data_IF_200373816694
#
_entry.id   IF_200373816694
#
_cell.length_a   1.000
_cell.length_b   1.000
_cell.length_c   1.000
_cell.angle_alpha   90.00
_cell.angle_beta   90.00
_cell.angle_gamma   90.00
#
_symmetry.space_group_name_H-M   'P 1'
#
loop_
_entity.id
_entity.type
_entity.pdbx_description
1 polymer ?
#
# COMPACT_ATOMS: atom_id res chain seq x y z
N UNK A 1 19.34 6.67 6.93
CA UNK A 1 18.37 6.30 8.01
C UNK A 1 18.13 4.79 7.22
N UNK A 2 18.42 3.77 7.93
CA UNK A 2 18.31 2.01 7.38
C UNK A 2 16.62 1.64 7.53
N UNK A 3 16.15 1.46 6.30
CA UNK A 3 15.50 0.80 6.55
C UNK A 3 14.17 -0.14 5.59
N UNK A 4 13.72 -0.59 5.59
CA UNK A 4 13.35 -1.62 4.50
C UNK A 4 12.41 -0.96 3.10
N UNK A 5 12.87 -1.60 2.36
CA UNK A 5 12.25 -0.89 0.65
C UNK A 5 12.31 -1.82 0.07
N UNK A 6 11.13 -1.83 -0.72
CA UNK A 6 10.37 -2.43 -2.07
C UNK A 6 11.61 -2.43 -2.81
N UNK A 7 11.82 -3.79 -3.66
CA UNK A 7 12.81 -4.06 -4.70
C UNK A 7 12.79 -3.17 -5.86
N UNK A 8 13.35 -2.42 -6.38
CA UNK A 8 13.63 -1.70 -7.21
C UNK A 8 13.88 -1.94 -8.83
N UNK A 9 12.47 -2.21 -9.62
CA UNK A 9 13.20 -2.44 -10.73
C UNK A 9 13.59 -1.83 -11.90
N UNK A 10 12.80 -0.41 -11.94
CA UNK A 10 12.65 0.62 -13.26
C UNK A 10 14.07 1.50 -12.79
N UNK A 11 15.39 1.83 -13.87
CA UNK A 11 16.17 2.56 -13.81
C UNK A 11 15.91 3.58 -13.77
N UNK A 12 16.46 4.82 -13.84
CA UNK A 12 15.97 6.35 -13.51
C UNK A 12 16.35 6.21 -15.90
N UNK A 13 17.04 5.85 -16.38
CA UNK A 13 16.86 5.51 -18.21
C UNK A 13 15.74 5.40 -18.60
N UNK A 14 15.22 4.09 -18.13
CA UNK A 14 14.23 3.43 -18.40
C UNK A 14 12.82 4.26 -18.21
N UNK A 15 12.69 4.57 -16.72
CA UNK A 15 11.81 5.90 -16.57
C UNK A 15 11.97 6.86 -17.30
N UNK A 16 12.52 7.27 -17.48
CA UNK A 16 12.70 8.28 -18.57
C UNK A 16 12.22 8.29 -20.04
N UNK A 17 12.57 7.00 -19.96
CA UNK A 17 12.19 6.22 -21.52
C UNK A 17 10.41 6.22 -21.69
N UNK A 18 9.93 5.72 -20.35
CA UNK A 18 8.57 5.70 -20.28
C UNK A 18 7.56 6.92 -20.30
N UNK A 19 8.60 8.10 -19.89
CA UNK A 19 7.80 9.13 -20.03
C UNK A 19 7.76 9.82 -21.07
N UNK A 20 8.86 9.46 -22.20
CA UNK A 20 8.80 10.62 -23.26
C UNK A 20 8.04 9.27 -23.95
N UNK A 21 8.00 8.04 -24.13
CA UNK A 21 6.96 6.99 -24.72
C UNK A 21 5.39 7.64 -24.61
N UNK A 22 4.40 8.23 -23.27
CA UNK A 22 3.59 8.55 -23.27
C UNK A 22 3.14 10.03 -23.61
N UNK A 23 4.17 10.66 -24.49
CA UNK A 23 3.93 12.05 -24.62
C UNK A 23 3.37 12.15 -26.03
N UNK A 24 2.29 12.81 -26.33
CA UNK A 24 1.94 12.93 -28.02
C UNK A 24 2.93 13.12 -28.91
N UNK A 25 2.94 12.86 -30.40
CA UNK A 25 3.81 12.52 -31.68
C UNK A 25 4.28 14.49 -31.69
N UNK A 26 3.05 14.80 -31.62
CA UNK A 26 3.64 16.83 -31.88
C UNK A 26 3.93 17.16 -30.95
N UNK A 27 3.79 16.87 -29.50
CA UNK A 27 4.43 17.31 -28.49
C UNK A 27 6.07 17.16 -28.66
N UNK A 28 6.11 15.46 -28.83
CA UNK A 28 8.14 15.16 -29.16
C UNK A 28 8.53 16.36 -30.37
N UNK A 29 7.81 16.60 -31.14
CA UNK A 29 8.77 17.56 -32.00
C UNK A 29 9.24 18.51 -31.64
N UNK A 30 8.14 19.92 -31.12
CA UNK A 30 7.95 20.73 -30.59
C UNK A 30 9.63 20.30 -29.06
N UNK A 31 9.65 19.11 -28.35
CA UNK A 31 10.28 18.82 -27.27
C UNK A 31 11.51 17.98 -27.58
N UNK A 32 12.15 18.52 -28.41
CA UNK A 32 13.54 17.66 -28.45
C UNK A 32 14.71 18.86 -27.57
N UNK A 33 14.15 19.76 -27.14
CA UNK A 33 15.11 20.63 -25.89
C UNK A 33 14.52 20.52 -24.57
N UNK A 34 12.95 20.10 -24.31
CA UNK A 34 12.58 19.91 -23.05
C UNK A 34 12.64 18.58 -22.13
N UNK A 35 14.33 18.42 -22.17
CA UNK A 35 14.44 17.07 -21.21
C UNK A 35 13.71 17.08 -19.90
N UNK A 36 12.83 15.66 -19.56
CA UNK A 36 12.47 15.88 -18.61
C UNK A 36 14.10 16.46 -17.27
N UNK A 37 13.64 17.17 -16.61
CA UNK A 37 14.76 18.30 -15.40
C UNK A 37 14.40 17.37 -14.25
N UNK A 38 15.73 17.43 -13.49
CA UNK A 38 15.24 17.32 -11.84
C UNK A 38 14.56 15.93 -11.76
N UNK A 39 15.00 14.49 -12.34
CA UNK A 39 14.68 13.68 -11.62
C UNK A 39 15.54 12.71 -10.72
N UNK A 40 14.49 13.07 -9.73
CA UNK A 40 15.00 12.33 -8.35
C UNK A 40 14.39 11.12 -8.23
N UNK A 41 14.67 9.91 -7.08
CA UNK A 41 13.61 8.73 -6.19
C UNK A 41 13.24 9.57 -4.95
N UNK A 42 11.93 9.36 -4.79
CA UNK A 42 11.69 9.79 -3.35
C UNK A 42 10.82 8.37 -3.41
N UNK A 43 10.74 7.85 -1.83
CA UNK A 43 9.60 7.12 -1.28
C UNK A 43 8.67 7.41 -0.58
N UNK A 44 7.44 6.28 -0.41
CA UNK A 44 6.48 6.36 -0.01
C UNK A 44 6.53 5.45 1.08
N UNK A 45 6.26 6.15 2.43
CA UNK A 45 5.89 4.78 3.82
C UNK A 45 4.23 3.76 3.13
N UNK A 46 4.56 2.78 3.36
CA UNK A 46 3.46 2.14 3.52
C UNK A 46 3.97 1.19 5.32
N UNK A 47 2.39 1.14 5.71
CA UNK A 47 2.40 0.14 7.11
C UNK A 47 1.93 -1.31 6.89
N UNK A 48 2.67 -1.88 7.16
CA UNK A 48 1.65 -3.69 6.76
C UNK A 48 1.17 -3.41 8.63
N UNK A 49 0.22 -4.13 8.48
CA UNK A 49 -0.39 -4.63 9.48
C UNK A 49 -1.00 -5.80 9.64
N UNK A 50 -0.58 -6.43 10.37
CA UNK A 50 -1.12 -7.15 10.30
C UNK A 50 -1.84 -8.08 12.04
N UNK A 51 -3.43 -8.49 11.61
CA UNK A 51 -4.09 -8.57 12.66
C UNK A 51 -4.44 -10.06 12.64
N UNK A 52 -4.77 -10.56 14.21
CA UNK A 52 -5.37 -11.64 14.63
C UNK A 52 -7.24 -11.30 14.46
N UNK A 53 -8.05 -11.84 13.84
CA UNK A 53 -9.48 -11.41 14.25
C UNK A 53 -9.83 -12.66 14.65
N UNK A 54 -10.59 -12.81 16.04
CA UNK A 54 -11.46 -13.91 16.36
C UNK A 54 -12.51 -13.59 16.22
N UNK A 55 -14.01 -14.39 15.36
CA UNK A 55 -14.99 -14.32 14.77
C UNK A 55 -15.65 -16.01 15.69
N UNK A 56 -16.92 -15.37 15.99
CA UNK A 56 -18.35 -16.35 16.17
C UNK A 56 -19.10 -16.60 15.46
N UNK A 57 -19.27 -18.20 15.09
CA UNK A 57 -20.18 -18.65 14.35
C UNK A 57 -21.36 -18.64 14.90
N UNK A 58 -22.20 -18.02 14.54
CA UNK A 58 -23.70 -18.35 15.71
C UNK A 58 -24.64 -18.89 14.77
N UNK A 59 -24.88 -20.53 14.51
CA UNK A 59 -25.64 -21.26 14.03
C UNK A 59 -26.70 -21.12 15.22
N UNK A 60 -28.02 -21.52 14.41
CA UNK A 60 -28.96 -21.54 14.84
C UNK A 60 -29.49 -22.92 15.50
N UNK A 61 -28.40 -24.10 15.59
CA UNK A 61 -28.54 -25.43 16.21
C UNK A 61 -27.84 -25.12 17.37
N UNK A 62 -28.60 -25.90 18.78
CA UNK A 62 -27.81 -25.65 19.76
C UNK A 62 -26.60 -26.12 20.04
N UNK A 63 -25.29 -26.78 18.95
CA UNK A 63 -24.24 -27.71 19.57
C UNK A 63 -23.69 -27.47 18.22
N UNK A 64 -22.98 -26.52 17.65
CA UNK A 64 -22.10 -25.93 17.15
C UNK A 64 -21.75 -24.13 17.03
N UNK A 65 -21.26 -23.98 18.10
CA UNK A 65 -20.44 -22.40 18.76
C UNK A 65 -19.28 -22.59 18.36
N UNK A 66 -18.60 -22.34 16.88
CA UNK A 66 -17.51 -22.86 17.12
C UNK A 66 -16.68 -21.23 16.97
N UNK A 67 -15.23 -20.75 17.27
CA UNK A 67 -14.38 -19.37 17.32
C UNK A 67 -13.39 -19.92 15.55
N UNK A 68 -13.65 -19.10 15.17
CA UNK A 68 -12.50 -18.85 13.82
C UNK A 68 -11.55 -18.27 14.62
N UNK A 69 -10.42 -18.31 14.08
CA UNK A 69 -9.47 -17.09 13.90
C UNK A 69 -8.77 -17.21 12.46
N UNK A 70 -8.88 -15.56 12.06
CA UNK A 70 -8.28 -15.36 10.95
C UNK A 70 -6.75 -14.39 10.94
N UNK A 71 -5.98 -14.57 10.12
CA UNK A 71 -4.86 -13.51 10.07
C UNK A 71 -4.97 -13.04 8.95
N UNK A 72 -5.44 -11.74 9.12
CA UNK A 72 -4.96 -10.96 8.41
C UNK A 72 -4.32 -9.78 7.76
N UNK A 73 -3.52 -9.61 7.08
CA UNK A 73 -2.53 -8.78 7.01
C UNK A 73 -2.70 -7.05 6.00
N UNK A 74 -2.96 -5.97 6.29
CA UNK A 74 -3.58 -5.26 5.86
C UNK A 74 -2.21 -4.32 5.88
N UNK A 75 -2.16 -3.84 4.19
CA UNK A 75 -1.32 -2.63 3.36
C UNK A 75 -1.86 -1.03 3.26
N UNK A 76 -1.27 0.02 4.05
CA UNK A 76 -1.92 1.03 4.67
C UNK A 76 -0.58 1.85 3.27
N UNK A 77 -1.27 2.49 2.79
CA UNK A 77 -0.21 4.10 2.15
C UNK A 77 -0.41 5.25 3.39
N UNK A 78 0.10 5.50 3.79
CA UNK A 78 0.54 6.53 4.93
C UNK A 78 0.07 8.19 4.52
N UNK A 79 0.06 8.29 3.26
CA UNK A 79 0.23 9.64 2.64
C UNK A 79 -1.31 9.62 1.89
N UNK A 80 -2.22 8.85 1.76
CA UNK A 80 -3.49 9.19 1.22
C UNK A 80 -4.52 7.99 2.24
N UNK A 81 -3.97 7.38 2.64
CA UNK A 81 -4.78 6.44 3.92
C UNK A 81 -4.79 5.30 3.14
N UNK A 82 -4.99 5.04 1.88
CA UNK A 82 -5.50 4.09 0.55
C UNK A 82 -4.84 2.41 1.74
N UNK A 83 -6.38 1.83 1.54
CA UNK A 83 -5.91 0.32 2.79
C UNK A 83 -6.15 -0.84 1.74
N UNK A 84 -5.04 -1.94 1.44
CA UNK A 84 -5.92 -3.27 1.14
C UNK A 84 -5.54 -4.45 1.45
N UNK A 85 -6.33 -5.60 1.65
CA UNK A 85 -5.67 -6.70 2.52
C UNK A 85 -5.22 -7.49 1.33
N UNK A 86 -3.76 -7.70 1.95
CA UNK A 86 -3.08 -8.58 1.09
C UNK A 86 -2.45 -9.99 1.52
N UNK A 87 -2.80 -10.81 0.64
CA UNK A 87 -2.03 -12.06 1.36
C UNK A 87 -0.46 -12.30 0.87
N UNK A 88 0.13 -12.26 -0.11
CA UNK A 88 1.47 -12.33 -0.36
C UNK A 88 2.11 -10.65 -0.26
N UNK A 89 3.12 -10.38 0.92
CA UNK A 89 3.70 -9.29 0.86
C UNK A 89 4.71 -9.01 0.20
N UNK A 90 5.09 -7.98 -0.59
CA UNK A 90 6.55 -7.62 -1.53
C UNK A 90 7.81 -8.07 -1.17
N UNK A 91 8.69 -8.74 -1.76
CA UNK A 91 10.01 -8.59 -1.22
C UNK A 91 11.01 -7.09 -0.96
N UNK A 92 11.38 -7.40 0.20
CA UNK A 92 11.77 -6.15 0.60
C UNK A 92 13.53 -5.99 0.69
N UNK A 93 14.45 -4.88 0.75
CA UNK A 93 15.81 -4.99 0.90
C UNK A 93 16.04 -4.02 2.28
N UNK A 94 16.88 -4.26 3.02
CA UNK A 94 17.30 -3.22 3.67
C UNK A 94 18.29 -1.89 2.78
N UNK A 95 18.16 -0.89 2.93
CA UNK A 95 18.49 0.09 2.60
C UNK A 95 18.71 1.43 3.06
N UNK A 96 19.77 2.26 3.27
CA UNK A 96 20.08 3.65 3.76
C UNK A 96 19.29 4.67 2.65
N UNK A 97 18.07 5.51 3.34
CA UNK A 97 17.19 6.48 2.52
C UNK A 97 17.54 7.58 3.31
N UNK A 98 17.71 8.85 2.68
CA UNK A 98 17.65 10.35 3.19
C UNK A 98 16.69 10.54 3.63
N UNK A 99 16.27 11.00 4.93
CA UNK A 99 14.61 10.86 5.20
C UNK A 99 14.14 12.26 4.68
N UNK A 100 15.02 12.89 3.85
CA UNK A 100 14.98 14.14 3.17
C UNK A 100 13.87 13.76 1.39
N UNK A 101 14.34 12.60 1.00
CA UNK A 101 13.66 11.62 0.26
C UNK A 101 12.40 10.70 0.83
N UNK A 102 12.00 10.90 2.06
CA UNK A 102 10.72 9.83 2.26
C UNK A 102 10.05 11.08 2.14
N UNK A 103 8.20 10.89 1.43
CA UNK A 103 7.47 11.37 1.48
C UNK A 103 6.24 11.24 3.09
N UNK A 104 6.53 12.61 3.08
CA UNK A 104 6.09 12.36 4.99
C UNK A 104 4.81 11.60 5.25
N UNK A 105 4.12 10.93 5.98
CA UNK A 105 2.65 10.53 6.43
C UNK A 105 2.31 11.40 6.51
N UNK A 106 0.82 11.84 6.36
CA UNK A 106 0.25 12.86 6.48
C UNK A 106 -1.17 12.10 7.68
N UNK A 107 -1.17 11.05 8.21
CA UNK A 107 -1.99 9.86 8.65
C UNK A 107 -1.22 9.82 9.61
N UNK A 108 -1.74 9.97 10.69
CA UNK A 108 -1.21 9.63 12.61
C UNK A 108 -1.19 7.67 12.27
N UNK A 109 0.19 6.92 13.25
CA UNK A 109 -0.63 5.80 13.32
C UNK A 109 -1.81 5.41 13.94
N UNK A 110 -2.37 6.20 14.79
CA UNK A 110 -3.22 5.52 15.75
C UNK A 110 -4.57 5.00 14.62
N UNK A 111 -4.68 6.63 14.44
CA UNK A 111 -5.71 6.65 12.90
C UNK A 111 -5.70 5.67 12.32
N UNK A 112 -4.60 5.61 11.71
CA UNK A 112 -4.26 4.41 10.19
C UNK A 112 -4.92 3.18 10.87
N UNK A 113 -4.45 2.49 12.60
CA UNK A 113 -4.69 1.27 12.99
C UNK A 113 -6.42 1.19 13.36
N UNK A 114 -7.23 2.28 14.05
CA UNK A 114 -8.20 2.52 13.97
C UNK A 114 -9.21 2.20 12.69
N UNK A 115 -8.73 3.07 11.87
CA UNK A 115 -9.33 2.91 10.38
C UNK A 115 -9.24 1.36 9.53
N UNK A 116 -8.29 0.95 9.87
CA UNK A 116 -8.22 -0.56 9.38
C UNK A 116 -9.22 -1.34 10.14
N UNK A 117 -9.30 -1.52 11.63
CA UNK A 117 -10.03 -2.30 12.17
C UNK A 117 -11.81 -2.24 11.52
N UNK A 118 -11.98 -0.94 11.30
CA UNK A 118 -13.40 -1.00 10.68
C UNK A 118 -13.57 -1.59 9.11
N UNK A 119 -12.93 -0.95 8.24
CA UNK A 119 -12.34 -2.13 7.02
C UNK A 119 -12.56 -3.65 7.30
N UNK A 120 -11.91 -4.36 8.23
CA UNK A 120 -11.85 -5.34 8.39
C UNK A 120 -13.17 -5.96 8.56
N UNK A 121 -13.82 -5.40 10.24
CA UNK A 121 -15.37 -5.87 10.38
C UNK A 121 -16.04 -5.61 8.58
N UNK A 122 -15.90 -4.33 8.50
CA UNK A 122 -16.73 -4.12 6.70
C UNK A 122 -16.68 -5.84 5.78
N UNK A 123 -15.62 -5.75 5.36
CA UNK A 123 -14.99 -7.18 4.51
C UNK A 123 -15.60 -8.60 5.44
N UNK A 124 -15.27 -8.79 6.50
CA UNK A 124 -15.59 -9.99 7.11
C UNK A 124 -17.06 -9.97 7.01
N UNK A 125 -17.87 -9.30 7.33
CA UNK A 125 -19.65 -8.63 7.48
C UNK A 125 -19.87 -9.17 6.11
N UNK A 126 -19.43 -8.26 4.88
CA UNK A 126 -19.71 -8.36 3.69
C UNK A 126 -19.58 -9.98 3.10
N UNK A 127 -18.51 -10.46 3.18
CA UNK A 127 -18.19 -11.98 2.82
C UNK A 127 -19.20 -13.31 3.55
N UNK A 128 -19.53 -12.85 4.80
CA UNK A 128 -20.11 -13.94 5.48
C UNK A 128 -21.75 -13.61 5.58
N UNK A 129 -22.15 -12.54 4.80
CA UNK A 129 -23.44 -12.32 4.40
C UNK A 129 -23.53 -13.37 3.30
N UNK A 130 -23.53 -13.10 2.41
CA UNK A 130 -23.38 -14.17 1.13
C UNK A 130 -23.58 -15.48 1.52
N UNK A 131 -23.16 -16.51 2.84
CA UNK A 131 -23.31 -17.68 2.78
C UNK A 131 -24.16 -18.27 3.54
N UNK A 132 -25.17 -17.48 3.85
CA UNK A 132 -27.12 -17.86 4.29
C UNK A 132 -27.13 -18.56 5.01
N UNK A 133 -26.08 -18.75 5.95
CA UNK A 133 -26.63 -19.01 7.36
C UNK A 133 -25.59 -18.60 8.58
N UNK A 134 -24.99 -18.20 8.62
CA UNK A 134 -23.93 -17.75 9.83
C UNK A 134 -24.16 -16.39 9.75
N UNK A 135 -24.66 -15.82 11.14
CA UNK A 135 -23.72 -14.32 11.33
C UNK A 135 -22.71 -14.59 12.30
N UNK A 136 -21.54 -14.03 11.30
CA UNK A 136 -20.06 -13.69 12.00
C UNK A 136 -20.28 -12.64 12.88
N UNK A 137 -19.97 -12.86 14.10
CA UNK A 137 -19.66 -11.93 15.33
C UNK A 137 -18.46 -11.37 15.31
N UNK A 138 -17.39 -10.78 15.21
CA UNK A 138 -16.57 -10.48 15.13
C UNK A 138 -16.41 -10.10 16.67
N UNK A 139 -15.66 -11.06 17.81
CA UNK A 139 -15.29 -10.87 19.00
C UNK A 139 -14.19 -9.87 19.54
N UNK A 140 -13.01 -10.04 18.63
CA UNK A 140 -12.33 -9.50 18.78
C UNK A 140 -11.18 -9.09 17.47
N UNK A 141 -10.75 -8.16 17.26
CA UNK A 141 -9.35 -7.95 16.15
C UNK A 141 -7.90 -7.44 17.16
N UNK A 142 -7.04 -8.48 17.06
CA UNK A 142 -5.64 -7.83 17.91
C UNK A 142 -4.38 -7.40 16.97
N UNK A 143 -3.81 -6.11 17.20
CA UNK A 143 -2.72 -6.07 16.04
C UNK A 143 -1.37 -6.94 16.55
N UNK A 144 -0.86 -7.86 16.08
CA UNK A 144 0.19 -8.19 15.69
C UNK A 144 1.40 -7.85 15.43
N UNK A 145 1.52 -7.21 14.32
CA UNK A 145 2.69 -6.81 14.06
C UNK A 145 2.29 -5.35 13.18
N UNK A 146 2.84 -4.37 13.57
CA UNK A 146 2.84 -2.95 12.89
C UNK A 146 4.67 -2.74 12.21
N UNK A 147 4.39 -3.00 10.99
CA UNK A 147 5.96 -2.69 10.57
C UNK A 147 5.84 -2.04 9.01
N UNK A 148 6.70 -1.05 9.00
CA UNK A 148 7.04 0.35 7.74
C UNK A 148 8.01 -0.47 6.70
N UNK A 149 7.36 -0.27 5.61
CA UNK A 149 8.28 -0.69 4.01
C UNK A 149 8.36 1.01 3.80
N UNK A 150 8.81 0.63 2.11
CA UNK A 150 9.25 1.94 1.52
C UNK A 150 9.30 1.67 0.25
N UNK A 151 8.23 1.77 -0.30
CA UNK A 151 8.14 1.89 -1.91
C UNK A 151 8.91 2.97 -2.50
N UNK A 152 9.83 3.16 -3.54
CA UNK A 152 10.29 3.63 -4.55
C UNK A 152 9.50 4.13 -5.66
N UNK A 153 9.67 5.02 -5.71
CA UNK A 153 8.77 5.93 -6.73
C UNK A 153 9.82 7.09 -7.83
N UNK A 154 9.94 7.19 -8.89
CA UNK A 154 10.63 8.55 -9.81
C UNK A 154 9.63 9.44 -9.87
N UNK A 155 10.39 10.80 -9.68
CA UNK A 155 9.76 11.94 -9.41
C UNK A 155 10.23 12.86 -11.07
N UNK A 156 9.82 13.43 -11.87
CA UNK A 156 10.18 13.89 -13.08
C UNK A 156 9.66 15.59 -13.24
N UNK A 157 10.06 16.80 -13.05
CA UNK A 157 9.68 17.72 -13.38
C UNK A 157 9.38 17.60 -14.93
N UNK A 158 8.10 18.45 -15.39
CA UNK A 158 8.14 18.55 -16.63
C UNK A 158 7.17 19.51 -17.01
N UNK A 159 7.44 20.60 -17.40
CA UNK A 159 7.16 22.19 -17.61
C UNK A 159 6.23 22.32 -16.37
N UNK A 160 6.96 22.31 -15.21
CA UNK A 160 6.38 22.90 -14.02
C UNK A 160 5.69 21.74 -13.22
N UNK A 161 5.20 20.98 -14.09
CA UNK A 161 4.50 19.87 -13.28
C UNK A 161 5.14 18.45 -13.07
N UNK A 162 5.41 18.26 -12.06
CA UNK A 162 5.91 16.75 -11.04
C UNK A 162 4.85 15.84 -11.91
N UNK A 163 5.73 14.45 -12.50
CA UNK A 163 5.45 13.37 -12.96
C UNK A 163 5.78 12.19 -12.13
N UNK A 164 5.02 11.44 -12.09
CA UNK A 164 5.28 10.70 -10.64
C UNK A 164 5.26 8.84 -11.53
N UNK A 165 6.22 8.43 -11.13
CA UNK A 165 6.69 6.70 -11.66
C UNK A 165 6.99 5.64 -11.05
N UNK A 166 5.64 4.52 -10.99
CA UNK A 166 6.44 3.65 -9.88
C UNK A 166 7.59 3.00 -10.31
N UNK A 167 8.40 2.91 -9.17
CA UNK A 167 9.54 2.05 -9.27
C UNK A 167 9.86 0.71 -9.52
N UNK A 168 8.36 0.34 -8.88
CA UNK A 168 8.35 -1.15 -8.71
C UNK A 168 7.66 -1.87 -10.14
N UNK A 169 6.38 -0.89 -10.87
CA UNK A 169 5.75 -1.70 -11.74
C UNK A 169 6.05 -1.89 -13.06
N UNK A 170 6.25 -2.95 -14.11
CA UNK A 170 6.24 -2.99 -15.24
C UNK A 170 4.39 -2.71 -15.63
#
# INVERSE_FOLDING_TARGET
MLVEVVGMKLKKKEAIKHILRKMPLMSKVAQFNAVAEDMHLEYVEFKILKYEVTSKTKSNTLFRNGSKQHDITMLVNTYDGYSESVEILPDTEKRYVAKSCIKKSRIKDDDIIEGVKDQIIYFLGKKYKNDGMDRLSVQNINIREVKSIYKPYWVANFKGKNIYIDAWKI
#
